data_IF_232689977645
#
_entry.id   IF_232689977645
#
_cell.length_a   1.000
_cell.length_b   1.000
_cell.length_c   1.000
_cell.angle_alpha   90.00
_cell.angle_beta   90.00
_cell.angle_gamma   90.00
#
_symmetry.space_group_name_H-M   'P 1'
#
loop_
_entity.id
_entity.type
_entity.pdbx_description
1 polymer ?
#
# COMPACT_ATOMS: atom_id res chain seq x y z
N UNK A 1 -4.50 0.14 19.28
CA UNK A 1 -3.53 1.31 19.33
C UNK A 1 -2.78 1.15 18.49
N UNK A 2 -1.71 0.25 17.57
CA UNK A 2 -0.99 0.38 16.52
C UNK A 2 -1.86 0.92 15.76
N UNK A 3 -2.38 0.93 14.82
CA UNK A 3 -3.37 1.57 14.00
C UNK A 3 -3.34 3.17 13.86
N UNK A 4 -3.46 3.81 14.61
CA UNK A 4 -3.57 5.04 14.78
C UNK A 4 -1.87 5.87 14.85
N UNK A 5 -0.99 4.85 15.76
CA UNK A 5 0.48 5.21 15.39
C UNK A 5 0.95 5.15 14.31
N UNK A 6 0.55 3.70 13.33
CA UNK A 6 1.10 4.27 12.03
C UNK A 6 0.30 4.89 10.76
N UNK A 7 -1.16 5.03 11.11
CA UNK A 7 -1.94 5.94 10.28
C UNK A 7 -1.43 7.26 10.53
N UNK A 8 -0.91 7.33 11.92
CA UNK A 8 -0.53 9.09 12.23
C UNK A 8 1.02 9.61 11.47
N UNK A 9 2.07 7.89 11.75
CA UNK A 9 3.20 8.23 11.27
C UNK A 9 3.00 8.34 9.82
N UNK A 10 2.38 7.45 8.88
CA UNK A 10 2.32 8.03 7.56
C UNK A 10 2.05 9.28 7.40
N UNK A 11 0.83 9.83 7.85
CA UNK A 11 0.67 11.01 7.53
C UNK A 11 1.41 11.75 7.70
N UNK A 12 2.28 12.25 8.85
CA UNK A 12 3.61 13.01 9.09
C UNK A 12 4.43 12.75 8.00
N UNK A 13 4.86 11.59 7.48
CA UNK A 13 5.36 11.43 6.09
C UNK A 13 5.46 11.92 4.92
N UNK A 14 4.05 11.51 4.31
CA UNK A 14 3.09 12.45 3.76
C UNK A 14 2.81 13.50 3.34
N UNK A 15 2.40 14.28 4.27
CA UNK A 15 2.54 15.50 4.78
C UNK A 15 3.57 16.52 4.71
N UNK A 16 4.74 15.72 5.21
CA UNK A 16 6.23 15.92 4.81
C UNK A 16 6.68 16.16 3.40
N UNK A 17 6.49 15.50 2.83
CA UNK A 17 6.77 14.65 1.20
C UNK A 17 6.19 15.71 0.27
N UNK A 18 4.93 16.51 0.93
CA UNK A 18 4.18 17.02 0.18
C UNK A 18 3.87 18.82 0.56
N UNK A 19 4.56 19.08 1.44
CA UNK A 19 4.09 20.22 2.09
C UNK A 19 5.14 21.45 1.19
N UNK A 20 5.93 20.61 0.49
CA UNK A 20 6.39 21.40 -0.50
C UNK A 20 6.41 21.74 -2.22
N UNK A 21 4.99 21.76 -2.15
CA UNK A 21 3.99 22.03 -3.07
C UNK A 21 2.53 22.52 -3.10
N UNK A 22 2.55 23.99 -3.16
CA UNK A 22 1.23 24.31 -3.19
C UNK A 22 -0.21 24.28 -3.27
N UNK A 23 -0.02 23.28 -4.41
CA UNK A 23 -1.25 22.39 -5.04
C UNK A 23 -2.12 21.04 -4.23
N UNK A 24 -1.49 20.74 -3.13
CA UNK A 24 -2.65 19.73 -2.68
C UNK A 24 -3.26 20.07 -1.71
N UNK A 25 -4.39 19.74 -1.52
CA UNK A 25 -5.79 19.90 -0.96
C UNK A 25 -5.24 19.54 0.14
N UNK A 26 -5.66 20.12 1.80
CA UNK A 26 -4.90 19.46 3.38
C UNK A 26 -6.05 17.86 3.04
N UNK A 27 -4.74 16.99 2.98
CA UNK A 27 -5.11 15.83 3.00
C UNK A 27 -5.52 15.67 4.62
N UNK A 28 -7.17 15.12 4.46
CA UNK A 28 -7.99 14.47 5.47
C UNK A 28 -7.50 13.34 6.21
N UNK A 29 -7.60 13.05 7.50
CA UNK A 29 -7.23 11.53 8.10
C UNK A 29 -8.63 10.44 7.47
N UNK A 30 -9.40 10.53 6.85
CA UNK A 30 -10.08 9.92 6.20
C UNK A 30 -9.53 9.59 4.50
N UNK A 31 -8.23 10.25 4.21
CA UNK A 31 -8.55 10.10 2.81
C UNK A 31 -6.78 9.02 3.12
N UNK A 32 -6.56 8.89 4.11
CA UNK A 32 -5.58 7.76 4.72
C UNK A 32 -5.77 6.77 4.44
N UNK A 33 -7.10 6.74 4.61
CA UNK A 33 -8.14 5.19 5.13
C UNK A 33 -8.22 4.66 3.39
N UNK A 34 -8.08 5.45 2.44
CA UNK A 34 -8.39 4.83 0.70
C UNK A 34 -6.62 4.61 0.61
N UNK A 35 -5.84 4.89 1.02
CA UNK A 35 -4.00 4.53 0.57
C UNK A 35 -3.55 3.20 0.61
N UNK A 36 -3.46 2.41 -0.09
CA UNK A 36 -2.98 1.50 -0.39
C UNK A 36 -1.70 1.69 -0.37
N UNK A 37 -0.69 0.72 0.74
CA UNK A 37 0.52 0.88 0.82
C UNK A 37 1.20 -0.34 0.23
N UNK A 38 2.11 -0.43 -0.25
CA UNK A 38 3.03 -1.43 -1.14
C UNK A 38 4.13 -1.64 -0.34
N UNK A 39 4.15 -3.29 -0.09
CA UNK A 39 5.68 -3.37 0.57
C UNK A 39 6.08 -4.79 -0.17
N UNK A 40 7.67 -5.31 0.10
CA UNK A 40 7.92 -6.73 -0.52
C UNK A 40 8.33 -7.23 -1.88
N UNK A 41 8.41 -5.45 -2.82
CA UNK A 41 9.02 -6.12 -4.38
C UNK A 41 9.81 -6.77 -4.44
N UNK A 42 9.58 -7.64 -5.51
CA UNK A 42 10.12 -8.58 -5.43
C UNK A 42 10.29 -8.85 -7.20
N UNK A 43 11.06 -8.79 -8.28
CA UNK A 43 11.45 -8.71 -9.50
C UNK A 43 11.35 -10.47 -9.62
N UNK A 44 10.53 -11.42 -10.82
CA UNK A 44 11.06 -12.43 -11.45
C UNK A 44 12.44 -12.23 -12.18
N UNK A 45 13.21 -13.62 -12.16
CA UNK A 45 14.39 -13.95 -12.65
C UNK A 45 15.04 -13.15 -14.13
N UNK A 46 13.65 -13.21 -14.62
CA UNK A 46 13.92 -12.62 -16.48
C UNK A 46 13.14 -11.42 -16.21
N UNK A 47 12.70 -10.76 -15.35
CA UNK A 47 12.51 -9.01 -15.19
C UNK A 47 11.07 -9.12 -15.99
N UNK A 48 10.07 -10.01 -16.03
CA UNK A 48 8.94 -9.88 -17.24
C UNK A 48 7.64 -9.69 -15.98
N UNK A 49 7.97 -9.54 -14.52
CA UNK A 49 6.89 -10.06 -13.65
C UNK A 49 7.49 -9.25 -12.08
N UNK A 50 6.67 -8.54 -11.53
CA UNK A 50 7.32 -8.47 -10.10
C UNK A 50 6.08 -8.43 -8.93
N UNK A 51 6.05 -9.17 -7.73
CA UNK A 51 5.37 -9.07 -7.30
C UNK A 51 5.34 -8.51 -6.00
N UNK A 52 4.43 -7.83 -5.19
CA UNK A 52 4.64 -7.51 -4.62
C UNK A 52 3.03 -7.52 -3.36
N UNK A 53 3.11 -7.25 -2.13
CA UNK A 53 2.15 -6.92 -0.57
C UNK A 53 1.03 -5.77 -1.13
N UNK A 54 0.26 -5.80 -1.46
CA UNK A 54 -0.77 -4.40 -0.79
C UNK A 54 -1.84 -4.43 0.50
N UNK A 55 -1.12 -3.67 0.92
CA UNK A 55 -1.85 -3.45 2.32
C UNK A 55 -2.99 -2.07 2.37
N UNK A 56 -4.31 -2.53 2.59
CA UNK A 56 -5.08 -1.47 2.99
C UNK A 56 -5.96 -1.56 4.33
N UNK A 57 -6.49 -0.72 4.93
CA UNK A 57 -6.99 -0.57 6.13
C UNK A 57 -8.23 -1.11 5.70
N UNK A 58 -8.56 -1.98 7.24
CA UNK A 58 -10.13 -2.07 7.01
C UNK A 58 -10.27 -1.26 8.58
N UNK A 59 -11.40 -0.45 8.07
CA UNK A 59 -12.25 0.13 9.16
C UNK A 59 -12.81 0.06 9.69
N UNK A 60 -14.04 -1.27 9.85
CA UNK A 60 -14.58 -2.22 10.48
C UNK A 60 -14.05 -2.82 11.51
N UNK A 61 -12.84 -3.08 11.43
CA UNK A 61 -12.03 -4.43 11.84
C UNK A 61 -10.85 -3.24 12.76
N UNK A 62 -10.38 -2.44 12.40
CA UNK A 62 -9.30 -1.35 12.56
C UNK A 62 -8.22 -1.99 12.79
N UNK A 63 -8.16 -2.76 11.57
CA UNK A 63 -6.62 -3.45 10.90
C UNK A 63 -6.25 -3.32 9.67
N UNK A 64 -5.26 -3.94 9.14
CA UNK A 64 -4.87 -4.05 7.69
C UNK A 64 -4.50 -5.64 6.84
N UNK A 65 -5.31 -5.29 6.41
CA UNK A 65 -5.93 -6.24 5.03
C UNK A 65 -4.49 -6.41 4.23
N UNK A 66 -3.76 -7.33 3.69
CA UNK A 66 -2.62 -7.79 2.70
C UNK A 66 -2.81 -8.81 1.76
N UNK A 67 -2.98 -8.21 0.53
CA UNK A 67 -2.86 -9.67 -0.31
C UNK A 67 -1.70 -8.94 -1.43
N UNK A 68 -1.07 -10.36 -1.95
CA UNK A 68 -0.25 -10.57 -2.68
C UNK A 68 -0.75 -10.21 -4.62
N UNK A 69 -0.10 -9.24 -5.05
CA UNK A 69 0.04 -8.56 -6.43
C UNK A 69 0.87 -9.04 -7.15
N UNK A 70 0.27 -9.56 -8.35
CA UNK A 70 1.22 -9.50 -9.74
C UNK A 70 1.33 -8.52 -10.69
N UNK A 71 2.36 -7.92 -10.99
CA UNK A 71 2.72 -7.08 -12.06
C UNK A 71 3.33 -7.20 -13.22
N UNK A 72 2.53 -7.26 -14.38
CA UNK A 72 3.15 -7.79 -15.72
C UNK A 72 4.04 -6.30 -16.28
N UNK A 73 5.11 -6.48 -16.37
CA UNK A 73 6.06 -5.30 -16.13
C UNK A 73 5.90 -4.68 -17.63
N UNK A 74 6.15 -5.52 -18.62
CA UNK A 74 5.54 -4.56 -20.29
C UNK A 74 4.94 -4.00 -20.40
N UNK A 75 3.21 -4.38 -20.03
CA UNK A 75 1.99 -3.96 -20.28
C UNK A 75 1.46 -3.22 -19.39
N UNK A 76 2.21 -3.47 -18.08
CA UNK A 76 1.87 -2.45 -16.70
C UNK A 76 0.73 -2.65 -16.34
N UNK A 77 0.15 -3.72 -16.38
CA UNK A 77 -1.37 -4.91 -15.97
C UNK A 77 -0.85 -5.15 -14.62
N UNK A 78 -1.64 -5.07 -13.84
CA UNK A 78 -1.25 -5.39 -12.23
C UNK A 78 -2.59 -5.99 -11.68
N UNK A 79 -2.40 -7.48 -10.94
CA UNK A 79 -3.83 -8.03 -10.71
C UNK A 79 -3.50 -9.05 -9.03
N UNK A 80 -4.27 -9.09 -8.62
CA UNK A 80 -4.44 -9.60 -7.07
C UNK A 80 -4.20 -11.44 -7.24
N UNK A 81 -3.51 -11.84 -6.53
CA UNK A 81 -3.18 -13.26 -6.26
C UNK A 81 -3.86 -14.18 -5.25
N UNK A 82 -4.00 -13.11 -4.13
CA UNK A 82 -4.75 -13.99 -2.90
C UNK A 82 -6.02 -12.84 -2.60
N UNK A 83 -6.45 -13.94 -1.47
CA UNK A 83 -7.52 -13.19 -1.16
C UNK A 83 -8.36 -13.24 0.24
N UNK A 84 -7.29 -14.12 1.08
CA UNK A 84 -7.49 -14.25 2.03
C UNK A 84 -7.46 -12.53 3.15
N UNK A 85 -6.60 -12.25 2.61
CA UNK A 85 -6.19 -10.25 3.59
C UNK A 85 -5.11 -10.52 4.28
N UNK A 86 -4.58 -11.71 4.55
CA UNK A 86 -3.37 -11.70 5.89
C UNK A 86 -1.69 -11.95 4.91
N UNK A 87 -1.61 -12.47 3.71
CA UNK A 87 -0.40 -12.62 3.00
C UNK A 87 0.56 -11.13 3.15
N UNK A 88 1.54 -11.31 3.69
CA UNK A 88 2.28 -10.22 3.42
C UNK A 88 3.93 -10.23 2.70
N UNK A 89 3.72 -11.94 2.67
CA UNK A 89 5.25 -11.89 1.52
C UNK A 89 5.07 -13.11 0.64
N UNK A 90 5.99 -13.53 0.03
CA UNK A 90 5.90 -14.72 -1.18
C UNK A 90 7.05 -15.91 -0.55
N UNK A 91 7.23 -16.17 0.92
CA UNK A 91 8.17 -17.11 1.18
C UNK A 91 7.22 -18.37 2.19
#
# INVERSE_FOLDING_TARGET
MRFFIFANMCYNEVVNIFNGGALMGKIKLEDFTKFKFLSGLKYSPSGGYAGFAVHRMDMEENKYFSNLWLLEVKSGRYFQLTSFNEETDFV
#
